data_IF_699900835419
#
_entry.id   IF_699900835419
#
_cell.length_a   1.000
_cell.length_b   1.000
_cell.length_c   1.000
_cell.angle_alpha   90.00
_cell.angle_beta   90.00
_cell.angle_gamma   90.00
#
_symmetry.space_group_name_H-M   'P 1'
#
loop_
_entity.id
_entity.type
_entity.pdbx_description
1 polymer ?
#
# COMPACT_ATOMS: atom_id res chain seq x y z
N UNK A 1 9.17 33.92 -18.31
CA UNK A 1 9.60 32.76 -16.54
C UNK A 1 8.91 33.96 -15.52
N UNK A 2 8.51 33.56 -15.29
CA UNK A 2 7.30 34.37 -14.07
C UNK A 2 7.49 33.36 -12.89
N UNK A 3 8.15 34.34 -11.68
CA UNK A 3 8.17 33.94 -10.37
C UNK A 3 6.94 34.56 -9.51
N UNK A 4 6.06 33.37 -9.15
CA UNK A 4 5.19 33.15 -7.78
C UNK A 4 5.37 33.58 -6.87
N UNK A 5 5.59 34.84 -6.10
CA UNK A 5 5.94 35.05 -4.55
C UNK A 5 5.03 34.40 -3.57
N UNK A 6 5.69 33.60 -2.80
CA UNK A 6 5.17 32.93 -1.87
C UNK A 6 4.82 33.29 -0.60
N UNK A 7 6.13 33.97 -0.25
CA UNK A 7 6.17 34.69 1.55
C UNK A 7 6.79 36.08 1.51
N UNK A 8 6.86 36.95 2.07
CA UNK A 8 7.49 38.42 2.64
C UNK A 8 8.16 38.42 3.46
N UNK A 9 8.11 38.04 4.00
CA UNK A 9 9.67 38.06 5.47
C UNK A 9 9.37 36.39 5.41
N UNK A 10 11.15 36.02 4.73
CA UNK A 10 11.69 36.48 3.84
C UNK A 10 10.77 36.82 2.39
N UNK A 11 10.92 37.72 1.70
CA UNK A 11 10.62 37.80 0.52
C UNK A 11 11.05 36.23 -0.21
N UNK A 12 10.30 35.41 -0.47
CA UNK A 12 10.01 33.67 -1.24
C UNK A 12 9.79 34.06 -2.62
N UNK A 13 10.14 33.70 -3.67
CA UNK A 13 9.58 33.41 -4.73
C UNK A 13 9.83 32.06 -5.42
N UNK A 14 8.76 31.30 -5.87
CA UNK A 14 8.82 29.90 -6.87
C UNK A 14 9.11 30.37 -8.52
N UNK A 15 9.79 29.59 -9.13
CA UNK A 15 9.42 29.51 -10.47
C UNK A 15 8.79 28.14 -10.63
N UNK A 16 7.80 28.87 -11.36
CA UNK A 16 7.21 27.68 -12.77
C UNK A 16 7.64 26.67 -13.14
N UNK A 17 8.72 26.65 -13.65
CA UNK A 17 9.40 25.70 -14.70
C UNK A 17 10.39 25.62 -13.75
N UNK A 18 10.62 23.60 -12.81
CA UNK A 18 11.13 23.29 -12.26
C UNK A 18 12.41 22.60 -13.44
N UNK A 19 13.41 22.64 -12.86
CA UNK A 19 14.95 21.77 -13.06
C UNK A 19 14.28 20.49 -13.00
N UNK A 20 14.34 19.66 -14.16
CA UNK A 20 14.19 18.32 -14.04
C UNK A 20 16.05 17.85 -13.96
N UNK A 21 16.07 16.69 -13.16
CA UNK A 21 17.56 16.02 -12.96
C UNK A 21 17.44 14.41 -13.27
N UNK A 22 17.66 13.59 -14.08
CA UNK A 22 17.84 12.58 -13.72
C UNK A 22 18.41 11.88 -12.47
N UNK A 23 17.74 10.90 -11.80
CA UNK A 23 17.82 10.10 -10.83
C UNK A 23 19.20 9.30 -11.04
N UNK A 24 20.12 9.45 -10.26
CA UNK A 24 21.39 8.48 -9.95
C UNK A 24 20.85 7.02 -9.57
N UNK A 25 21.31 5.78 -10.00
CA UNK A 25 20.92 4.84 -9.99
C UNK A 25 22.25 4.06 -9.95
N UNK A 26 22.71 3.82 -8.63
CA UNK A 26 24.25 3.28 -8.32
C UNK A 26 24.26 1.89 -8.31
N UNK A 27 22.90 1.00 -7.86
CA UNK A 27 23.09 -0.10 -7.75
C UNK A 27 21.58 -0.75 -7.86
N UNK A 28 21.06 -2.02 -7.99
CA UNK A 28 19.75 -2.57 -7.85
C UNK A 28 18.86 -2.20 -6.66
N UNK A 29 19.20 -2.12 -5.56
CA UNK A 29 18.63 -1.56 -4.81
C UNK A 29 17.91 -0.30 -4.80
N UNK A 30 18.42 0.84 -4.80
CA UNK A 30 18.03 1.78 -5.40
C UNK A 30 16.98 1.70 -6.61
N UNK A 31 17.36 0.93 -7.81
CA UNK A 31 16.89 1.35 -9.04
C UNK A 31 15.31 0.33 -8.39
N UNK A 32 15.27 -0.45 -7.43
CA UNK A 32 14.14 -1.64 -7.11
C UNK A 32 12.96 -0.54 -6.49
N UNK A 33 13.61 0.10 -5.65
CA UNK A 33 12.88 1.71 -4.79
C UNK A 33 12.25 2.13 -5.85
N UNK A 34 13.30 3.15 -6.47
CA UNK A 34 12.24 4.18 -7.80
C UNK A 34 11.31 3.12 -8.21
N UNK A 35 11.64 2.17 -8.95
CA UNK A 35 10.42 1.58 -9.34
C UNK A 35 9.07 1.02 -8.61
N UNK A 36 9.54 0.90 -7.33
CA UNK A 36 8.53 0.53 -6.30
C UNK A 36 7.61 1.52 -6.07
N UNK A 37 8.13 2.63 -5.86
CA UNK A 37 7.43 4.37 -5.67
C UNK A 37 7.09 4.29 -6.94
N UNK A 38 7.41 4.40 -8.08
CA UNK A 38 7.03 4.73 -9.31
C UNK A 38 7.41 5.83 -9.96
N UNK A 39 8.68 6.21 -9.24
CA UNK A 39 9.71 7.23 -9.86
C UNK A 39 10.25 7.00 -11.48
N UNK A 40 10.35 5.84 -11.41
CA UNK A 40 10.90 5.34 -12.26
C UNK A 40 9.65 4.16 -13.20
N UNK A 41 9.29 4.64 -14.46
CA UNK A 41 8.31 3.50 -14.77
C UNK A 41 8.53 2.20 -14.70
N UNK A 42 7.32 1.15 -14.54
CA UNK A 42 7.46 0.20 -15.21
C UNK A 42 7.57 -0.48 -15.96
N UNK A 43 8.38 -0.07 -16.94
CA UNK A 43 8.83 -0.57 -18.47
C UNK A 43 10.27 -1.35 -18.59
N UNK A 44 10.76 -1.20 -17.43
CA UNK A 44 12.31 -1.70 -17.24
C UNK A 44 12.31 -3.28 -16.61
N UNK A 45 11.36 -3.30 -15.78
CA UNK A 45 10.96 -4.42 -15.26
C UNK A 45 9.96 -4.42 -15.02
N UNK A 46 9.80 -6.14 -15.16
CA UNK A 46 7.92 -6.57 -14.84
C UNK A 46 7.37 -6.01 -13.62
N UNK A 47 6.21 -5.49 -14.26
CA UNK A 47 5.04 -5.51 -12.83
C UNK A 47 5.16 -6.37 -11.62
N UNK A 48 5.36 -7.80 -12.36
CA UNK A 48 5.33 -8.90 -11.25
C UNK A 48 6.52 -9.01 -10.52
N UNK A 49 7.66 -9.03 -10.27
CA UNK A 49 8.90 -8.67 -9.97
C UNK A 49 9.07 -7.69 -8.79
N UNK A 50 8.16 -6.16 -9.82
CA UNK A 50 8.19 -4.94 -8.75
C UNK A 50 7.61 -5.69 -7.05
N UNK A 51 6.78 -5.96 -7.68
CA UNK A 51 5.26 -6.32 -6.79
C UNK A 51 5.48 -7.47 -6.15
N UNK A 52 6.60 -8.61 -6.14
CA UNK A 52 6.98 -9.07 -5.83
C UNK A 52 8.07 -8.71 -4.67
N UNK A 53 8.88 -7.80 -4.99
CA UNK A 53 10.07 -7.14 -4.22
C UNK A 53 9.24 -6.33 -3.35
N UNK A 54 8.22 -5.68 -3.45
CA UNK A 54 7.08 -5.15 -2.44
C UNK A 54 6.47 -6.17 -1.13
N UNK A 55 5.64 -7.38 -1.46
CA UNK A 55 5.60 -8.54 -0.80
C UNK A 55 7.27 -8.63 0.08
N UNK A 56 8.08 -9.24 -0.66
CA UNK A 56 9.39 -9.27 0.26
C UNK A 56 9.53 -8.12 1.37
N UNK A 57 9.57 -7.08 1.24
CA UNK A 57 9.85 -6.25 2.71
C UNK A 57 8.29 -6.00 3.21
N UNK A 58 6.93 -6.11 2.17
CA UNK A 58 6.28 -6.27 3.57
C UNK A 58 6.46 -7.47 4.46
N UNK A 59 6.35 -8.54 3.75
CA UNK A 59 6.48 -10.20 4.63
C UNK A 59 7.82 -9.58 5.74
N UNK A 60 8.97 -9.03 5.53
CA UNK A 60 9.66 -8.79 6.41
C UNK A 60 9.56 -7.52 6.93
N UNK A 61 8.51 -6.60 7.29
CA UNK A 61 8.18 -5.21 7.97
C UNK A 61 7.65 -5.67 8.91
N UNK A 62 7.54 -5.00 10.39
CA UNK A 62 6.26 -4.83 11.57
C UNK A 62 4.61 -4.51 10.82
N UNK A 63 4.66 -4.08 9.53
CA UNK A 63 3.84 -2.91 9.00
C UNK A 63 2.48 -3.45 8.74
N UNK A 64 2.62 -4.69 8.68
CA UNK A 64 1.46 -5.66 8.40
C UNK A 64 0.57 -6.14 9.26
N UNK A 65 1.45 -6.05 10.67
CA UNK A 65 0.88 -6.19 12.12
C UNK A 65 0.09 -5.08 12.86
N UNK A 66 -0.28 -4.13 12.41
CA UNK A 66 -1.21 -3.19 12.77
C UNK A 66 -2.54 -3.28 11.90
N UNK A 67 -2.29 -4.81 10.94
CA UNK A 67 -3.54 -4.92 10.62
C UNK A 67 -4.46 -6.59 11.30
N UNK A 68 -3.85 -6.66 12.48
CA UNK A 68 -4.31 -7.83 13.39
C UNK A 68 -5.78 -7.87 13.55
N UNK A 69 -6.31 -6.31 14.14
CA UNK A 69 -7.59 -6.36 14.22
C UNK A 69 -8.45 -6.45 13.15
N UNK A 70 -7.68 -6.64 12.16
CA UNK A 70 -9.01 -6.87 10.61
C UNK A 70 -9.57 -8.46 10.40
N UNK A 71 -8.51 -9.29 10.98
CA UNK A 71 -8.92 -10.76 10.92
C UNK A 71 -9.49 -11.17 12.50
N UNK A 72 -9.66 -10.43 13.47
CA UNK A 72 -10.60 -10.88 14.42
C UNK A 72 -12.12 -10.83 14.06
N UNK A 73 -12.77 -11.69 14.48
CA UNK A 73 -13.75 -12.36 13.94
C UNK A 73 -15.44 -11.07 14.47
N UNK A 74 -14.70 -10.22 15.55
CA UNK A 74 -15.25 -9.10 15.75
C UNK A 74 -15.54 -7.76 15.07
N UNK A 75 -15.65 -8.10 13.95
CA UNK A 75 -15.91 -6.59 12.82
C UNK A 75 -17.43 -6.91 12.26
N UNK A 76 -17.82 -8.13 12.31
CA UNK A 76 -19.19 -8.08 12.81
C UNK A 76 -20.33 -7.59 13.60
N UNK A 77 -19.55 -6.93 14.00
CA UNK A 77 -19.81 -5.63 15.19
C UNK A 77 -19.95 -4.11 15.04
N UNK A 78 -18.96 -3.77 13.88
CA UNK A 78 -18.36 -2.68 13.60
C UNK A 78 -19.72 -2.26 12.45
N UNK A 79 -19.73 -3.15 11.76
CA UNK A 79 -20.86 -3.28 10.63
C UNK A 79 -22.15 -2.95 10.89
N UNK A 80 -22.79 -4.00 12.16
CA UNK A 80 -24.31 -3.96 12.55
C UNK A 80 -24.52 -2.52 13.42
N UNK A 81 -23.52 -2.13 14.01
CA UNK A 81 -23.65 -0.49 14.94
C UNK A 81 -23.88 0.85 13.74
N UNK A 82 -23.32 0.76 12.51
CA UNK A 82 -23.53 1.99 11.74
C UNK A 82 -25.25 1.80 11.06
N UNK A 83 -25.97 0.46 11.05
CA UNK A 83 -27.66 0.47 10.86
C UNK A 83 -28.64 0.47 11.89
N UNK A 84 -27.99 0.37 13.30
CA UNK A 84 -28.97 0.05 13.70
C UNK A 84 -29.25 1.39 15.19
N UNK A 85 -28.50 2.48 14.86
CA UNK A 85 -28.76 3.76 16.06
C UNK A 85 -29.19 4.66 15.15
N UNK A 86 -30.34 4.64 14.68
CA UNK A 86 -31.13 5.78 14.47
C UNK A 86 -32.99 5.26 15.01
N UNK A 87 -32.56 5.87 16.46
CA UNK A 87 -34.05 5.81 16.76
C UNK A 87 -33.58 5.88 18.43
N UNK A 88 -33.52 7.16 19.03
CA UNK A 88 -33.28 8.10 20.46
C UNK A 88 -32.68 9.06 20.11
N UNK A 89 -34.09 10.12 20.48
CA UNK A 89 -33.02 11.77 20.44
C UNK A 89 -32.62 12.09 22.03
N UNK A 90 -31.30 12.88 21.73
CA UNK A 90 -31.54 14.11 22.10
C UNK A 90 -29.88 14.93 21.79
N UNK A 91 -29.78 16.02 21.70
CA UNK A 91 -28.94 16.75 21.30
C UNK A 91 -27.28 16.81 21.96
N UNK A 92 -26.43 17.10 21.27
CA UNK A 92 -25.36 18.28 21.84
C UNK A 92 -24.30 18.49 20.63
N UNK A 93 -24.03 19.32 19.64
CA UNK A 93 -23.64 19.69 18.70
C UNK A 93 -22.24 19.26 18.53
N UNK A 94 -21.73 18.53 17.67
CA UNK A 94 -20.41 18.22 17.07
C UNK A 94 -20.59 18.30 15.62
N UNK A 95 -19.41 19.27 15.50
CA UNK A 95 -19.10 20.01 13.91
C UNK A 95 -19.04 18.65 12.81
N UNK A 96 -19.87 18.74 11.86
CA UNK A 96 -19.91 17.76 10.87
C UNK A 96 -18.51 17.81 10.15
N UNK A 97 -17.78 17.14 10.10
CA UNK A 97 -16.66 17.25 8.43
C UNK A 97 -17.54 16.37 7.61
N UNK A 98 -18.04 16.84 6.48
CA UNK A 98 -18.36 16.80 5.75
C UNK A 98 -18.15 15.23 5.20
N UNK A 99 -18.57 14.40 5.44
CA UNK A 99 -18.11 13.39 4.85
C UNK A 99 -18.34 13.28 3.38
N UNK A 100 -17.06 13.45 2.64
CA UNK A 100 -17.05 13.25 1.20
C UNK A 100 -17.79 11.57 0.69
N UNK A 101 -18.96 11.49 0.23
CA UNK A 101 -19.40 10.41 -0.38
C UNK A 101 -18.24 9.30 -0.92
N UNK A 102 -16.81 8.91 -0.23
CA UNK A 102 -16.41 7.26 -0.31
C UNK A 102 -17.07 6.68 -1.45
N UNK A 103 -16.18 6.23 -2.79
CA UNK A 103 -16.66 4.81 -3.19
C UNK A 103 -16.97 3.22 -2.28
N UNK A 104 -17.75 2.94 -1.32
CA UNK A 104 -17.53 2.26 -0.18
C UNK A 104 -16.52 1.05 -0.85
N UNK A 105 -17.39 0.69 -2.12
CA UNK A 105 -16.44 -0.36 -3.44
C UNK A 105 -14.97 -0.55 -2.66
N UNK A 106 -14.34 0.59 -2.78
CA UNK A 106 -12.90 0.63 -3.09
C UNK A 106 -12.38 -0.16 -1.74
N UNK A 107 -13.09 0.42 -0.33
CA UNK A 107 -12.50 0.60 1.10
C UNK A 107 -12.88 -1.10 1.46
N UNK A 108 -13.59 -1.45 0.92
CA UNK A 108 -13.71 -2.84 1.45
C UNK A 108 -12.42 -3.80 0.81
N UNK A 109 -12.38 -3.54 -0.60
CA UNK A 109 -11.41 -4.78 -1.66
C UNK A 109 -9.77 -4.41 -0.60
N UNK A 110 -10.19 -2.97 -0.20
CA UNK A 110 -8.36 -3.18 0.56
C UNK A 110 -8.63 -3.40 1.90
N UNK A 111 -9.47 -3.33 2.84
CA UNK A 111 -9.30 -4.38 4.22
C UNK A 111 -8.91 -6.03 3.94
N UNK A 112 -10.14 -6.32 2.76
CA UNK A 112 -9.74 -7.56 1.99
C UNK A 112 -8.24 -7.80 1.99
N UNK A 113 -7.53 -7.34 0.77
CA UNK A 113 -6.33 -6.74 0.74
C UNK A 113 -5.44 -7.27 2.32
N UNK A 114 -5.85 -6.28 2.81
CA UNK A 114 -4.80 -5.91 4.07
C UNK A 114 -5.06 -7.12 4.75
N UNK A 115 -5.94 -7.88 5.01
CA UNK A 115 -6.63 -9.39 5.55
C UNK A 115 -6.20 -10.39 5.21
N UNK A 116 -6.24 -10.69 3.92
CA UNK A 116 -5.50 -11.50 3.23
C UNK A 116 -3.76 -11.38 3.24
N UNK A 117 -3.23 -10.15 3.45
CA UNK A 117 -1.52 -10.24 3.41
C UNK A 117 -1.42 -10.37 5.05
N UNK A 118 -2.13 -10.16 5.81
CA UNK A 118 -1.78 -10.16 6.97
C UNK A 118 -1.61 -11.41 7.68
N UNK A 119 -3.21 -12.28 7.01
CA UNK A 119 -3.48 -13.73 7.38
C UNK A 119 -2.66 -14.56 6.79
N UNK A 120 -1.68 -14.17 5.48
CA UNK A 120 -1.27 -15.30 4.83
C UNK A 120 0.26 -15.24 5.48
N UNK A 121 0.85 -14.10 5.83
CA UNK A 121 2.19 -13.93 6.85
C UNK A 121 2.11 -14.33 8.17
N UNK A 122 1.02 -13.94 8.83
CA UNK A 122 0.92 -14.61 10.50
C UNK A 122 0.49 -16.10 10.32
N UNK A 123 -0.08 -16.85 9.29
CA UNK A 123 0.12 -18.04 9.26
C UNK A 123 1.36 -19.06 8.90
N UNK A 124 2.15 -18.51 7.91
CA UNK A 124 3.43 -19.08 7.76
C UNK A 124 3.68 -19.34 8.63
N UNK A 125 4.45 -20.53 8.98
CA UNK A 125 5.32 -21.41 9.80
C UNK A 125 6.70 -21.38 9.03
N UNK A 126 7.09 -20.70 7.87
CA UNK A 126 8.36 -20.92 7.52
C UNK A 126 9.23 -19.59 7.67
N UNK A 127 10.63 -19.94 7.55
CA UNK A 127 11.32 -18.82 7.74
C UNK A 127 11.74 -17.45 6.59
N UNK A 128 11.34 -16.51 6.74
CA UNK A 128 11.17 -15.63 6.03
C UNK A 128 12.44 -15.31 5.69
N UNK A 129 13.44 -15.49 6.69
CA UNK A 129 14.90 -15.06 6.16
C UNK A 129 15.50 -16.11 4.77
N UNK A 130 14.80 -17.36 4.41
CA UNK A 130 15.26 -18.65 3.63
C UNK A 130 14.81 -17.83 2.34
N UNK A 131 15.04 -17.11 1.51
CA UNK A 131 14.88 -17.18 -0.10
C UNK A 131 13.63 -17.68 -0.73
N UNK A 132 14.16 -19.11 -0.34
CA UNK A 132 12.94 -19.82 -1.65
C UNK A 132 11.79 -20.11 -0.66
N UNK A 133 11.67 -20.06 0.67
CA UNK A 133 10.20 -20.23 1.71
C UNK A 133 9.99 -18.54 1.38
N UNK A 134 10.86 -17.14 1.36
CA UNK A 134 10.23 -16.25 1.31
C UNK A 134 9.09 -16.29 -0.28
N UNK A 135 9.92 -16.69 -1.37
CA UNK A 135 9.35 -17.10 -2.75
C UNK A 135 8.16 -17.68 -2.71
N UNK A 136 7.75 -19.19 -1.28
CA UNK A 136 6.92 -19.57 -1.47
C UNK A 136 5.74 -19.20 -0.60
N UNK A 137 5.98 -18.16 0.19
CA UNK A 137 5.09 -17.55 1.06
C UNK A 137 4.43 -16.15 -0.56
N UNK A 138 5.46 -15.79 -1.12
CA UNK A 138 4.89 -14.30 -2.06
C UNK A 138 3.97 -15.14 -3.20
N UNK A 139 3.97 -16.33 -3.71
CA UNK A 139 3.57 -17.12 -4.21
C UNK A 139 2.30 -17.49 -4.01
N UNK A 140 2.64 -17.92 -2.46
CA UNK A 140 0.68 -17.96 -1.73
C UNK A 140 -0.08 -16.62 -1.84
N UNK A 141 1.01 -15.60 -1.19
CA UNK A 141 -0.19 -14.43 -1.37
C UNK A 141 -0.47 -13.83 -3.35
N UNK A 142 0.10 -14.32 -3.81
CA UNK A 142 -0.28 -13.79 -5.42
C UNK A 142 -1.88 -14.56 -5.46
N UNK A 143 -1.33 -16.16 -5.53
CA UNK A 143 -2.89 -17.13 -5.29
C UNK A 143 -4.05 -16.22 -4.49
N UNK A 144 -3.79 -16.18 -3.16
CA UNK A 144 -4.55 -15.15 -2.26
C UNK A 144 -5.45 -14.08 -3.01
N UNK A 145 -4.64 -13.03 -3.57
CA UNK A 145 -4.60 -12.17 -3.78
C UNK A 145 -5.41 -11.70 -5.23
N UNK A 146 -5.36 -13.04 -5.93
CA UNK A 146 -5.91 -13.14 -7.36
C UNK A 146 -8.03 -13.53 -6.59
N UNK A 147 -7.79 -13.96 -5.91
CA UNK A 147 -9.38 -14.08 -5.20
C UNK A 147 -10.05 -12.82 -4.92
N UNK A 148 -9.11 -12.12 -4.29
CA UNK A 148 -9.59 -10.80 -3.87
C UNK A 148 -9.47 -10.16 -4.24
N UNK A 149 -8.91 -9.52 -5.44
CA UNK A 149 -8.81 -9.10 -7.06
C UNK A 149 -10.12 -9.18 -8.28
N UNK A 150 -10.58 -10.19 -7.48
CA UNK A 150 -11.98 -11.17 -8.64
C UNK A 150 -10.74 -11.43 -10.27
N UNK A 151 -9.73 -11.30 -10.32
CA UNK A 151 -9.33 -11.74 -11.01
C UNK A 151 -9.42 -12.99 -12.20
N UNK A 152 -10.57 -13.03 -12.88
CA UNK A 152 -10.38 -14.18 -13.56
C UNK A 152 -9.51 -14.41 -15.05
N UNK A 153 -9.11 -15.36 -15.25
CA UNK A 153 -8.01 -15.31 -16.23
C UNK A 153 -7.87 -16.38 -16.75
N UNK A 154 -7.66 -16.80 -18.02
CA UNK A 154 -7.41 -18.09 -18.42
C UNK A 154 -5.86 -18.80 -18.55
N UNK A 155 -5.17 -17.59 -18.72
CA UNK A 155 -3.39 -18.00 -17.91
C UNK A 155 -3.11 -17.15 -16.65
N UNK A 156 -2.00 -18.22 -16.03
CA UNK A 156 -1.97 -17.65 -14.59
C UNK A 156 -1.17 -16.71 -14.41
N UNK A 157 0.12 -16.80 -15.72
CA UNK A 157 1.01 -15.45 -15.69
C UNK A 157 0.04 -14.08 -16.32
N UNK A 158 -1.01 -14.11 -16.60
CA UNK A 158 -1.40 -12.73 -16.99
C UNK A 158 -2.19 -12.65 -15.80
N UNK A 159 -2.74 -13.61 -14.86
CA UNK A 159 -3.61 -12.85 -13.87
C UNK A 159 -2.50 -12.02 -12.42
N UNK A 160 -1.10 -12.97 -12.63
CA UNK A 160 -0.13 -12.51 -11.70
C UNK A 160 0.33 -10.78 -12.31
N UNK A 161 0.57 -10.90 -13.76
CA UNK A 161 0.59 -9.31 -13.83
C UNK A 161 -0.37 -8.16 -13.49
N UNK A 162 -1.75 -8.59 -13.88
CA UNK A 162 -3.08 -7.64 -13.45
C UNK A 162 -2.98 -7.23 -11.47
N UNK A 163 -2.55 -8.44 -11.16
CA UNK A 163 -2.90 -8.67 -9.53
C UNK A 163 -1.38 -7.98 -8.81
N UNK A 164 -0.26 -7.86 -9.53
CA UNK A 164 0.67 -7.21 -9.09
C UNK A 164 0.63 -5.34 -9.98
N UNK A 165 -0.23 -5.07 -10.79
CA UNK A 165 -0.57 -4.17 -10.83
C UNK A 165 -1.50 -3.16 -9.92
N UNK A 166 -2.74 -3.93 -9.22
CA UNK A 166 -3.31 -3.78 -8.83
C UNK A 166 -3.16 -3.25 -7.36
N UNK A 167 -1.76 -4.44 -7.37
CA UNK A 167 -1.12 -4.73 -5.70
C UNK A 167 -0.61 -3.00 -5.66
N UNK A 168 0.69 -2.80 -6.74
CA UNK A 168 1.31 -1.60 -6.57
C UNK A 168 0.59 -0.54 -6.51
N UNK A 169 -0.49 -0.18 -7.52
CA UNK A 169 -1.59 0.68 -7.37
C UNK A 169 -1.93 1.19 -5.58
N UNK A 170 -2.61 0.30 -5.43
CA UNK A 170 -2.58 0.30 -3.66
C UNK A 170 -1.58 0.60 -2.70
N UNK A 171 -0.52 -0.03 -2.99
CA UNK A 171 0.65 0.76 -2.49
C UNK A 171 1.25 2.03 -2.78
N UNK A 172 1.46 2.40 -3.89
CA UNK A 172 1.56 4.01 -4.78
C UNK A 172 0.99 4.95 -4.01
N UNK A 173 -0.63 4.36 -4.04
CA UNK A 173 -1.79 5.28 -3.76
C UNK A 173 -1.93 5.83 -1.80
N UNK A 174 -0.84 4.76 -1.29
CA UNK A 174 -0.47 4.72 -0.01
C UNK A 174 -1.94 4.26 0.93
N UNK A 175 -2.72 3.17 0.12
CA UNK A 175 -3.96 2.46 0.47
C UNK A 175 -3.42 1.06 1.43
N UNK A 176 -2.37 0.60 1.02
CA UNK A 176 -1.40 -0.18 2.24
C UNK A 176 -0.16 0.23 3.02
N UNK A 177 -1.22 1.78 3.44
CA UNK A 177 -0.08 2.16 4.63
C UNK A 177 1.18 2.61 4.11
N UNK A 178 2.09 3.39 5.02
CA UNK A 178 3.65 3.99 4.93
C UNK A 178 4.75 3.08 4.88
N UNK A 179 5.31 2.85 4.33
CA UNK A 179 6.50 2.26 4.23
C UNK A 179 7.65 2.69 3.78
N UNK A 180 8.49 2.35 5.10
CA UNK A 180 10.02 3.21 4.89
C UNK A 180 10.92 2.35 4.09
N UNK A 181 11.33 2.34 2.68
CA UNK A 181 12.12 1.80 1.97
C UNK A 181 13.72 1.46 2.61
N UNK A 182 14.30 2.42 3.09
CA UNK A 182 15.62 3.02 3.38
C UNK A 182 15.56 2.27 5.12
N UNK A 183 16.65 2.10 5.20
CA UNK A 183 17.53 1.73 6.43
C UNK A 183 17.50 3.11 7.44
N UNK A 184 16.70 3.34 7.92
CA UNK A 184 16.81 4.68 8.93
C UNK A 184 18.32 4.01 9.90
N UNK A 185 19.22 4.98 10.22
CA UNK A 185 20.20 5.07 10.63
C UNK A 185 20.11 4.95 12.45
N UNK A 186 20.29 3.63 12.41
CA UNK A 186 20.08 2.96 14.01
C UNK A 186 21.30 3.38 15.14
N UNK A 187 21.32 4.43 15.40
CA UNK A 187 22.26 5.24 15.97
C UNK A 187 22.86 6.61 15.58
N UNK A 188 21.92 7.43 15.88
CA UNK A 188 22.77 8.85 16.80
C UNK A 188 22.44 8.79 17.87
N UNK A 189 22.92 8.48 19.38
CA UNK A 189 23.04 8.54 20.23
C UNK A 189 24.28 9.38 20.79
#
# INVERSE_FOLDING_TARGET
MFGKRIASHPNIYVLDTPAVLPPEVPDVDVLSKLLLTGAIGDCLIERKETAEYFLAIHNSSDQYKKWAKLSSKENDIFFLNSTTECLTTHGLQMKQKKKIPNDHTQDDMVQDVRRTLYETVSSFDGNIRCEVEMEALIASQFTALQEVFHVSTEREEDAHVVVAGKLLNLFRTGRLGHYILDNLPRNIH
#
